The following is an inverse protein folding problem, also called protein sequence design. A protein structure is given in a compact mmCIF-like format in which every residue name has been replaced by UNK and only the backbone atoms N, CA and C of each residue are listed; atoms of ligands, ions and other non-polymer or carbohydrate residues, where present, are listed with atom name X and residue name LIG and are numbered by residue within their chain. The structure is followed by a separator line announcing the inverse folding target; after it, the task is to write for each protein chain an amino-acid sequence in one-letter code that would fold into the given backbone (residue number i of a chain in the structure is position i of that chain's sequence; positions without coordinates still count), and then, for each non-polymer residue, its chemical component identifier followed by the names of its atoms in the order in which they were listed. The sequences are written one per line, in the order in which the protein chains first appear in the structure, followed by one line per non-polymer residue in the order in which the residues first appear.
data_IF_136985238483
#
_entry.id   IF_136985238483
#
_cell.length_a   1.000
_cell.length_b   1.000
_cell.length_c   1.000
_cell.angle_alpha   90.00
_cell.angle_beta   90.00
_cell.angle_gamma   90.00
#
_symmetry.space_group_name_H-M   'P 1'
#
loop_
_entity.id
_entity.type
_entity.pdbx_description
1 polymer ?
#
# COMPACT_ATOMS: atom_id res chain seq x y z
N UNK A 1 2.85 -0.55 -13.13
CA UNK A 1 2.85 -2.17 -12.26
C UNK A 1 4.46 -1.72 -11.82
N UNK A 2 5.46 -2.38 -10.83
CA UNK A 2 6.61 -2.68 -10.59
C UNK A 2 6.26 -3.66 -9.53
N UNK A 3 7.73 -4.68 -9.63
CA UNK A 3 8.26 -5.62 -8.61
C UNK A 3 8.83 -4.57 -7.62
N UNK A 4 8.42 -4.85 -6.62
CA UNK A 4 10.11 -4.41 -5.06
C UNK A 4 10.10 -5.60 -4.30
N UNK A 5 11.25 -5.35 -3.92
CA UNK A 5 11.73 -6.30 -2.43
C UNK A 5 11.04 -5.57 -1.41
N UNK A 6 10.40 -6.30 -1.06
CA UNK A 6 9.41 -6.56 0.06
C UNK A 6 10.83 -5.33 1.55
N UNK A 7 11.55 -6.13 1.60
CA UNK A 7 13.17 -5.76 2.41
C UNK A 7 13.38 -4.24 2.30
N UNK A 8 13.26 -3.17 2.80
CA UNK A 8 13.26 -2.04 2.50
C UNK A 8 12.58 -1.31 1.90
N UNK A 9 11.40 -2.03 1.24
CA UNK A 9 10.43 -0.90 0.75
C UNK A 9 9.68 -0.07 0.97
N UNK A 10 9.14 -0.36 2.65
CA UNK A 10 8.30 1.02 3.41
C UNK A 10 8.84 2.19 3.25
N UNK A 11 10.50 2.33 3.54
CA UNK A 11 10.78 3.92 3.63
C UNK A 11 10.57 4.24 1.92
N UNK A 12 11.10 3.60 1.25
CA UNK A 12 10.77 3.97 -0.19
C UNK A 12 9.37 4.49 -0.47
N UNK A 13 8.08 3.94 -0.02
CA UNK A 13 6.93 4.18 0.02
C UNK A 13 6.56 5.20 0.97
N UNK A 14 6.67 5.26 1.62
CA UNK A 14 6.42 6.62 2.92
C UNK A 14 6.89 7.60 1.63
N UNK A 15 8.44 7.46 1.56
CA UNK A 15 8.92 8.99 0.28
C UNK A 15 8.53 9.09 -0.62
N UNK A 16 7.52 8.14 -0.94
CA UNK A 16 6.85 7.89 -2.77
C UNK A 16 5.79 8.52 -2.37
N UNK A 17 4.55 8.47 -0.98
CA UNK A 17 3.58 8.80 -0.72
C UNK A 17 3.72 10.56 -0.21
N UNK A 18 4.59 10.82 0.48
CA UNK A 18 4.89 12.19 1.07
C UNK A 18 5.04 13.34 -0.69
N UNK A 19 5.13 12.49 -2.17
CA UNK A 19 5.36 13.32 -3.05
C UNK A 19 3.91 13.96 -3.81
N UNK A 20 2.80 12.31 -3.52
CA UNK A 20 1.84 12.20 -4.15
C UNK A 20 0.34 13.57 -4.05
N UNK A 21 -0.11 13.53 -4.62
CA UNK A 21 -1.35 14.64 -4.30
C UNK A 21 -2.24 13.69 -3.45
N UNK A 22 -2.93 14.65 -2.64
CA UNK A 22 -4.05 14.34 -1.98
C UNK A 22 -5.13 13.34 -2.92
N UNK A 23 -5.37 12.00 -2.26
CA UNK A 23 -6.41 10.63 -2.58
C UNK A 23 -5.30 9.88 -3.75
N UNK A 24 -4.11 10.00 -3.96
CA UNK A 24 -3.23 9.62 -4.80
C UNK A 24 -2.61 8.51 -3.98
N UNK A 25 -2.18 7.82 -4.45
CA UNK A 25 -1.00 6.58 -3.40
C UNK A 25 -0.89 5.57 -3.95
N UNK A 26 -0.88 4.25 -3.17
CA UNK A 26 -0.17 3.02 -3.71
C UNK A 26 -1.09 1.93 -3.84
N UNK A 27 -1.21 0.58 -4.64
CA UNK A 27 -1.64 -0.21 -4.16
C UNK A 27 -0.90 -1.66 -4.06
N UNK A 28 -0.67 -2.19 -3.01
CA UNK A 28 0.70 -2.99 -2.82
C UNK A 28 -0.06 -4.80 -2.48
N UNK A 29 0.33 -5.41 -3.66
CA UNK A 29 -0.55 -6.79 -3.90
C UNK A 29 0.55 -8.13 -3.37
N UNK A 30 0.65 -8.97 -2.69
CA UNK A 30 1.19 -10.14 -2.88
C UNK A 30 1.66 -10.38 -4.10
N UNK A 31 2.93 -11.48 -4.34
CA UNK A 31 3.05 -11.89 -5.73
C UNK A 31 1.66 -12.59 -6.06
N UNK A 32 1.16 -12.53 -5.86
CA UNK A 32 0.03 -13.97 -6.53
C UNK A 32 -1.45 -13.23 -6.85
N UNK A 33 -1.25 -11.67 -5.90
CA UNK A 33 -2.14 -11.03 -5.89
C UNK A 33 -3.52 -11.36 -4.85
N UNK A 34 -3.42 -12.12 -4.48
CA UNK A 34 -4.82 -12.53 -3.83
C UNK A 34 -4.82 -11.57 -2.15
N UNK A 35 -3.47 -11.32 -1.64
CA UNK A 35 -3.66 -9.87 -0.45
C UNK A 35 -2.93 -8.90 -1.08
N UNK A 36 -3.75 -7.80 -0.59
CA UNK A 36 -2.78 -6.36 -0.32
C UNK A 36 -3.35 -5.22 0.42
N UNK A 37 -2.70 -4.03 0.36
CA UNK A 37 -2.88 -3.17 1.19
C UNK A 37 -2.94 -1.71 -0.30
N UNK A 38 -4.22 -1.23 0.30
CA UNK A 38 -3.96 0.47 -0.50
C UNK A 38 -3.77 1.26 0.62
N UNK A 39 -2.96 2.52 -0.05
CA UNK A 39 -2.45 3.75 0.95
C UNK A 39 -2.55 4.69 0.12
N UNK A 40 -3.74 5.63 0.51
CA UNK A 40 -4.12 6.53 0.08
C UNK A 40 -4.03 8.28 0.92
N UNK A 41 -3.01 8.93 0.31
CA UNK A 41 -3.12 10.22 1.08
C UNK A 41 -4.20 11.14 1.26
N UNK A 42 -5.19 11.32 2.34
CA UNK A 42 -6.44 12.18 2.37
C UNK A 42 -6.06 12.85 2.73
N UNK A 43 -5.41 13.98 3.46
CA UNK A 43 -4.98 14.90 3.81
C UNK A 43 -3.13 15.21 4.03
N UNK A 44 -3.10 16.28 4.43
CA UNK A 44 -1.87 17.11 4.56
C UNK A 44 -1.24 16.04 5.86
N UNK A 45 -0.37 15.12 5.62
CA UNK A 45 0.28 14.19 7.07
C UNK A 45 -0.49 13.15 7.38
N UNK A 46 -1.40 12.81 6.75
CA UNK A 46 -2.60 11.58 6.41
C UNK A 46 -2.71 10.53 5.87
N UNK A 47 -2.72 9.00 6.01
CA UNK A 47 -2.63 8.36 4.95
C UNK A 47 -3.97 7.73 5.49
N UNK A 48 -4.79 6.84 4.74
CA UNK A 48 -5.96 6.17 4.57
C UNK A 48 -4.74 4.49 3.81
N UNK A 49 -5.07 3.59 4.89
CA UNK A 49 -4.34 2.32 4.69
C UNK A 49 -5.82 1.15 4.82
N UNK A 50 -5.60 0.23 3.86
CA UNK A 50 -6.90 -0.51 3.41
C UNK A 50 -6.15 -1.66 3.47
N UNK A 51 -6.69 -2.70 4.38
CA UNK A 51 -5.99 -4.00 4.40
C UNK A 51 -7.22 -5.35 3.37
N UNK A 52 -6.82 -5.65 2.52
CA UNK A 52 -7.63 -6.38 2.13
C UNK A 52 -6.63 -8.35 1.78
N UNK A 53 -6.79 -9.24 2.76
CA UNK A 53 -6.42 -10.51 2.17
C UNK A 53 -6.99 -11.39 3.69
N UNK A 54 -5.91 -11.67 4.78
CA UNK A 54 -6.19 -12.49 5.42
C UNK A 54 -7.56 -11.84 6.21
N UNK A 55 -7.57 -10.45 6.65
CA UNK A 55 -9.01 -10.01 7.39
C UNK A 55 -8.78 -8.53 6.22
N UNK A 56 -10.33 -7.91 6.55
CA UNK A 56 -10.57 -6.40 5.92
C UNK A 56 -10.69 -5.96 6.94
N UNK A 57 -9.68 -4.27 6.70
CA UNK A 57 -9.34 -3.52 7.89
C UNK A 57 -9.46 -2.14 6.94
N UNK A 58 -9.77 -1.06 7.81
CA UNK A 58 -8.89 0.36 7.65
C UNK A 58 -8.02 1.32 8.59
N UNK A 59 -7.48 1.69 8.58
CA UNK A 59 -6.71 2.69 9.04
C UNK A 59 -6.36 3.89 8.88
N UNK A 60 -6.39 4.78 9.56
CA UNK A 60 -5.93 6.20 9.43
C UNK A 60 -4.63 6.55 10.42
N UNK A 61 -4.08 7.04 9.64
CA UNK A 61 -2.58 6.96 10.36
C UNK A 61 -1.74 8.24 9.87
N UNK A 62 -0.93 9.09 10.62
CA UNK A 62 -0.31 9.99 9.99
C UNK A 62 1.26 9.26 9.84
N UNK A 63 1.77 10.08 9.21
CA UNK A 63 2.76 9.75 7.89
C UNK A 63 4.06 9.18 8.52
N UNK A 64 4.13 9.69 10.11
CA UNK A 64 5.25 9.60 11.12
C UNK A 64 4.65 8.02 11.85
N UNK A 65 3.61 7.40 11.66
CA UNK A 65 3.26 6.17 12.06
C UNK A 65 3.05 5.08 11.30
N UNK A 66 2.97 5.96 9.97
CA UNK A 66 2.65 4.66 8.35
C UNK A 66 3.53 3.55 8.22
N UNK A 67 5.39 3.53 8.78
CA UNK A 67 5.85 2.81 8.74
C UNK A 67 5.60 1.51 9.65
N UNK A 68 5.70 2.33 10.70
CA UNK A 68 5.56 1.20 12.03
C UNK A 68 4.05 0.14 11.84
N UNK A 69 2.78 1.18 11.04
CA UNK A 69 1.85 0.03 10.85
C UNK A 69 2.09 -0.41 9.68
N UNK A 70 2.70 -0.23 8.57
CA UNK A 70 2.98 -1.37 7.38
C UNK A 70 4.07 -2.30 7.60
N UNK A 71 4.85 -1.98 8.89
CA UNK A 71 5.76 -3.27 9.16
C UNK A 71 4.96 -4.33 9.79
N UNK A 72 3.77 -4.31 10.40
CA UNK A 72 3.00 -5.04 11.28
C UNK A 72 2.10 -5.37 10.12
N UNK A 73 1.75 -4.67 9.06
CA UNK A 73 1.11 -5.45 8.20
C UNK A 73 1.53 -6.17 6.95
N UNK A 74 2.84 -5.77 6.59
CA UNK A 74 3.76 -6.90 5.70
C UNK A 74 3.58 -7.87 6.50
N UNK A 75 4.38 -8.31 7.90
CA UNK A 75 4.36 -9.18 8.35
C UNK A 75 2.87 -10.39 8.29
N UNK A 76 1.90 -9.76 8.82
CA UNK A 76 0.84 -10.02 8.84
C UNK A 76 0.50 -10.62 7.24
N UNK A 77 0.13 -10.28 6.21
CA UNK A 77 -0.25 -10.12 5.15
C UNK A 77 0.38 -10.86 3.83
N UNK A 78 2.00 -10.42 4.27
CA UNK A 78 3.03 -11.43 3.22
C UNK A 78 3.78 -11.46 4.02
N UNK A 79 3.61 -12.66 4.83
CA UNK A 79 5.10 -13.01 5.73
C UNK A 79 6.01 -13.77 4.99
N UNK A 80 5.34 -14.87 3.58
CA UNK A 80 6.27 -15.54 2.74
C UNK A 80 6.74 -14.59 1.51
N UNK A 81 6.39 -13.59 1.34
CA UNK A 81 6.59 -12.77 0.27
C UNK A 81 7.95 -12.46 -0.04
N UNK A 82 8.66 -12.31 -0.60
CA UNK A 82 10.07 -11.51 -1.36
C UNK A 82 10.07 -10.15 -1.89
N UNK A 83 8.95 -10.64 -2.68
CA UNK A 83 8.52 -9.20 -3.82
C UNK A 83 7.35 -8.83 -3.39
N UNK A 84 6.77 -7.77 -3.70
CA UNK A 84 5.66 -7.78 -3.76
C UNK A 84 5.23 -6.41 -4.98
N UNK A 85 4.02 -6.57 -6.10
CA UNK A 85 3.62 -5.85 -6.84
C UNK A 85 3.11 -4.37 -6.48
N UNK A 86 3.51 -3.29 -6.71
CA UNK A 86 3.34 -1.54 -6.24
C UNK A 86 2.59 -1.54 -7.77
N UNK A 87 1.64 -0.67 -7.34
CA UNK A 87 0.12 0.13 -8.41
C UNK A 87 0.31 1.34 -7.92
N UNK A 88 0.53 2.17 -8.91
CA UNK A 88 0.36 3.94 -8.27
C UNK A 88 -1.05 3.94 -8.68
N UNK A 89 -1.76 5.08 -7.76
CA UNK A 89 -3.06 4.87 -7.77
C UNK A 89 -3.36 6.33 -8.01
N UNK A 90 -4.12 7.07 -8.72
CA UNK A 90 -4.64 8.45 -8.68
C UNK A 90 -5.72 9.06 -8.08
N UNK A 91 -6.45 7.80 -7.90
CA UNK A 91 -7.61 8.05 -6.97
C UNK A 91 -8.16 6.59 -6.65
N UNK A 92 -8.54 6.87 -5.42
CA UNK A 92 -9.02 5.13 -4.46
C UNK A 92 -10.03 4.49 -5.48
N UNK A 93 -10.92 4.63 -6.32
CA UNK A 93 -11.39 4.44 -7.51
C UNK A 93 -10.38 3.22 -8.53
N UNK A 94 -9.31 3.59 -8.81
CA UNK A 94 -8.32 3.00 -9.60
C UNK A 94 -8.13 1.57 -9.43
N UNK A 95 -8.01 1.41 -8.16
CA UNK A 95 -7.68 -0.11 -7.46
C UNK A 95 -8.01 -1.09 -8.28
N UNK A 96 -9.56 -1.23 -8.37
CA UNK A 96 -9.72 -2.32 -8.96
C UNK A 96 -9.71 -2.31 -10.67
N UNK A 97 -9.97 -1.12 -11.48
CA UNK A 97 -9.48 -1.06 -12.56
C UNK A 97 -8.32 -1.67 -12.83
N UNK A 98 -7.22 -1.20 -11.77
CA UNK A 98 -5.71 -1.83 -12.30
C UNK A 98 -5.77 -3.03 -11.86
N UNK A 99 -6.49 -3.86 -11.30
CA UNK A 99 -6.16 -5.35 -11.24
C UNK A 99 -6.84 -6.24 -12.42
N UNK A 100 -8.11 -5.42 -13.10
CA UNK A 100 -8.52 -5.72 -14.22
C UNK A 100 -8.11 -6.02 -15.46
N UNK A 101 -7.04 -4.97 -15.34
CA UNK A 101 -5.84 -4.55 -16.44
C UNK A 101 -5.11 -5.57 -17.13
N UNK A 102 -5.19 -6.58 -15.64
CA UNK A 102 -3.80 -7.29 -15.60
C UNK A 102 -4.22 -8.55 -16.00
#
# INVERSE_FOLDING_TARGET
MALINKEGSIRRIREGLEKLPEFAGYEILSYKRNRGLDLLRIEAGLVLVRERGYREAEYRVSMADLEKLLKSLFRFEFPRSRQLRLYQLASPEERGQTRKRL
#
